data_IF_590966038396
#
_entry.id   IF_590966038396
#
_cell.length_a   1.000
_cell.length_b   1.000
_cell.length_c   1.000
_cell.angle_alpha   90.00
_cell.angle_beta   90.00
_cell.angle_gamma   90.00
#
_symmetry.space_group_name_H-M   'P 1'
#
loop_
_entity.id
_entity.type
_entity.pdbx_description
1 polymer ?
#
# COMPACT_ATOMS: atom_id res chain seq x y z
N UNK A 1 3.48 6.25 -19.75
CA UNK A 1 4.73 5.58 -19.28
C UNK A 1 5.46 5.01 -20.13
N UNK A 2 5.00 3.28 -20.28
CA UNK A 2 5.35 2.54 -21.23
C UNK A 2 5.62 3.02 -22.91
N UNK A 3 4.99 3.87 -23.30
CA UNK A 3 5.47 4.38 -24.68
C UNK A 3 6.53 5.22 -24.57
N UNK A 4 6.60 6.36 -23.49
CA UNK A 4 8.15 6.82 -23.46
C UNK A 4 9.59 6.22 -23.11
N UNK A 5 9.55 4.74 -22.32
CA UNK A 5 10.27 3.61 -22.21
C UNK A 5 10.41 2.81 -23.85
N UNK A 6 8.91 2.56 -24.51
CA UNK A 6 9.67 1.92 -25.81
C UNK A 6 10.46 2.92 -26.72
N UNK A 7 10.17 4.39 -26.92
CA UNK A 7 11.24 5.24 -27.47
C UNK A 7 12.08 5.40 -27.43
N UNK A 8 12.46 5.52 -25.40
CA UNK A 8 14.31 5.17 -25.65
C UNK A 8 14.34 4.36 -25.74
N UNK A 9 13.98 2.74 -25.75
CA UNK A 9 14.47 1.44 -26.29
C UNK A 9 14.98 1.86 -27.83
N UNK A 10 13.69 2.34 -28.64
CA UNK A 10 14.34 2.62 -30.25
C UNK A 10 15.48 3.48 -30.24
N UNK A 11 15.72 4.31 -29.34
CA UNK A 11 17.04 5.42 -29.62
C UNK A 11 18.22 4.35 -29.08
N UNK A 12 18.10 3.43 -28.75
CA UNK A 12 19.32 2.34 -28.66
C UNK A 12 19.72 2.90 -26.62
N UNK A 13 19.15 3.15 -25.52
CA UNK A 13 19.32 3.94 -24.59
C UNK A 13 19.44 2.86 -23.78
N UNK A 14 20.27 2.53 -22.45
CA UNK A 14 20.58 1.43 -21.83
C UNK A 14 20.02 1.64 -19.99
N UNK A 15 18.96 1.31 -19.98
CA UNK A 15 17.96 2.06 -18.56
C UNK A 15 17.49 0.72 -17.97
N UNK A 16 17.02 0.16 -16.85
CA UNK A 16 15.85 -0.54 -16.51
C UNK A 16 14.89 0.01 -15.68
N UNK A 17 13.75 -0.42 -16.03
CA UNK A 17 12.72 0.00 -15.41
C UNK A 17 12.26 -1.02 -14.22
N UNK A 18 11.79 -0.96 -13.34
CA UNK A 18 10.91 -1.63 -12.24
C UNK A 18 10.29 -1.05 -11.54
N UNK A 19 8.52 -1.68 -12.16
CA UNK A 19 7.29 -1.91 -11.08
C UNK A 19 7.29 -2.13 -9.96
N UNK A 20 7.08 -2.17 -8.78
CA UNK A 20 7.13 -2.54 -7.89
C UNK A 20 5.38 -2.38 -7.30
N UNK A 21 5.08 -3.79 -7.21
CA UNK A 21 2.82 -3.19 -6.21
C UNK A 21 2.47 -3.84 -7.13
N UNK A 22 0.79 -4.04 -6.65
CA UNK A 22 -0.10 -4.10 -7.82
C UNK A 22 -1.28 -3.53 -7.58
N UNK A 23 -1.63 -3.11 -9.38
CA UNK A 23 -2.63 -2.00 -9.78
C UNK A 23 -3.59 -2.52 -10.17
N UNK A 24 -5.32 -2.38 -10.42
CA UNK A 24 -6.32 -2.57 -10.94
C UNK A 24 -6.00 -2.80 -12.34
N UNK A 25 -4.91 -2.19 -13.20
CA UNK A 25 -4.85 -2.39 -14.46
C UNK A 25 -3.81 -3.23 -14.77
N UNK A 26 -2.85 -4.34 -13.91
CA UNK A 26 -2.06 -4.21 -13.84
C UNK A 26 -0.96 -6.02 -14.88
N UNK A 27 -2.53 -6.69 -15.22
CA UNK A 27 -2.24 -7.57 -15.96
C UNK A 27 -2.39 -6.74 -17.29
N UNK A 28 -3.37 -5.19 -17.56
CA UNK A 28 -3.45 -5.14 -19.06
C UNK A 28 -1.80 -4.38 -19.22
N UNK A 29 -1.31 -3.91 -18.13
CA UNK A 29 0.00 -3.02 -18.07
C UNK A 29 1.08 -3.83 -18.49
N UNK A 30 1.47 -5.14 -18.00
CA UNK A 30 2.24 -5.90 -18.66
C UNK A 30 1.84 -6.58 -19.74
N UNK A 31 0.47 -6.72 -20.36
CA UNK A 31 0.63 -7.29 -21.75
C UNK A 31 0.83 -6.13 -23.28
N UNK A 32 0.75 -4.78 -22.64
CA UNK A 32 1.02 -3.92 -23.41
C UNK A 32 2.05 -3.55 -23.13
N UNK A 33 3.19 -3.87 -22.18
CA UNK A 33 4.88 -3.72 -22.50
C UNK A 33 5.36 -5.00 -23.08
N UNK A 34 4.55 -6.08 -23.18
CA UNK A 34 5.02 -7.40 -24.25
C UNK A 34 5.32 -6.88 -25.27
N UNK A 35 3.75 -6.54 -25.47
CA UNK A 35 3.10 -6.00 -27.15
C UNK A 35 4.23 -4.96 -27.84
N UNK A 36 5.01 -4.40 -27.01
CA UNK A 36 5.83 -2.95 -27.01
C UNK A 36 7.53 -3.74 -27.18
N UNK A 37 7.58 -4.83 -26.55
CA UNK A 37 8.43 -5.82 -26.98
C UNK A 37 9.59 -5.02 -25.77
N UNK A 38 8.81 -4.51 -24.58
CA UNK A 38 9.48 -4.28 -23.23
C UNK A 38 10.47 -5.04 -22.35
N UNK A 39 10.00 -6.39 -22.25
CA UNK A 39 10.23 -7.81 -21.20
C UNK A 39 12.18 -7.94 -21.43
N UNK A 40 12.66 -7.21 -21.88
CA UNK A 40 14.84 -6.89 -21.50
C UNK A 40 14.97 -5.45 -20.74
N UNK A 41 13.87 -4.72 -20.51
CA UNK A 41 14.23 -3.39 -19.72
C UNK A 41 13.54 -3.09 -18.62
N UNK A 42 11.96 -4.18 -19.01
CA UNK A 42 10.77 -3.63 -18.08
C UNK A 42 10.39 -4.74 -17.00
N UNK A 43 10.61 -4.75 -16.32
CA UNK A 43 10.62 -5.71 -14.97
C UNK A 43 9.47 -5.49 -14.11
N UNK A 44 8.30 -6.01 -13.83
CA UNK A 44 7.44 -6.46 -12.87
C UNK A 44 7.72 -7.15 -12.13
N UNK A 45 7.19 -6.59 -10.32
CA UNK A 45 7.71 -7.08 -8.92
C UNK A 45 6.50 -7.22 -8.37
N UNK A 46 6.23 -8.06 -7.98
CA UNK A 46 4.97 -8.31 -6.83
C UNK A 46 4.59 -7.27 -6.05
N UNK A 47 3.36 -7.14 -5.09
CA UNK A 47 3.22 -6.28 -4.22
C UNK A 47 4.71 -6.46 -3.01
N UNK A 48 5.10 -5.52 -2.31
CA UNK A 48 6.60 -5.84 -1.63
C UNK A 48 5.59 -4.93 -0.25
N UNK A 49 5.83 -5.41 0.73
CA UNK A 49 4.99 -4.39 2.33
C UNK A 49 6.15 -4.21 3.41
N UNK A 50 7.25 -5.16 3.06
CA UNK A 50 8.64 -5.02 3.85
C UNK A 50 8.89 -3.52 3.58
N UNK A 51 9.42 -2.73 4.16
CA UNK A 51 9.29 -1.29 4.09
C UNK A 51 10.96 -1.33 4.51
N UNK A 52 12.30 -2.23 4.45
CA UNK A 52 13.68 -2.37 4.40
C UNK A 52 13.65 -2.72 2.80
N UNK A 53 13.08 -3.53 2.32
CA UNK A 53 13.25 -3.62 0.73
C UNK A 53 12.48 -2.47 -0.14
N UNK A 54 12.00 -2.06 0.20
CA UNK A 54 11.22 -0.70 -0.29
C UNK A 54 12.34 0.09 -0.23
N UNK A 55 12.82 0.40 0.48
CA UNK A 55 13.73 1.43 1.27
C UNK A 55 14.77 1.16 0.25
N UNK A 56 15.43 -0.20 0.16
CA UNK A 56 17.01 -0.79 -0.60
C UNK A 56 16.50 -0.52 -2.53
N UNK A 57 15.26 -0.71 -2.59
CA UNK A 57 14.64 -0.47 -3.98
C UNK A 57 14.83 1.13 -4.31
N UNK A 58 14.74 1.88 -3.16
CA UNK A 58 15.11 3.82 -3.72
C UNK A 58 16.25 3.76 -3.33
N UNK A 59 17.10 3.15 -3.14
CA UNK A 59 18.39 3.16 -2.77
C UNK A 59 19.10 2.86 -4.19
N UNK A 60 18.88 1.73 -4.21
CA UNK A 60 19.39 1.15 -5.66
C UNK A 60 18.89 2.16 -6.97
N UNK A 61 17.87 2.32 -6.92
CA UNK A 61 17.43 3.60 -8.20
C UNK A 61 18.24 4.41 -8.27
N UNK A 62 18.09 4.72 -9.79
CA UNK A 62 19.04 6.33 -10.09
C UNK A 62 17.88 7.61 -9.90
N UNK A 63 16.68 7.23 -10.36
CA UNK A 63 15.61 8.04 -10.35
C UNK A 63 14.18 7.30 -10.40
N UNK A 64 13.13 7.96 -9.89
CA UNK A 64 11.92 8.27 -9.02
C UNK A 64 11.20 8.03 -10.49
N UNK A 65 9.98 7.96 -10.90
CA UNK A 65 8.82 7.78 -11.98
C UNK A 65 7.73 7.60 -11.37
N UNK A 66 7.07 9.03 -11.14
CA UNK A 66 5.73 9.21 -10.51
C UNK A 66 4.54 10.09 -11.05
N UNK A 67 4.40 10.02 -12.62
CA UNK A 67 3.89 10.53 -13.43
C UNK A 67 2.26 10.05 -13.09
N UNK A 68 1.38 10.39 -11.65
CA UNK A 68 0.70 10.27 -10.84
C UNK A 68 -0.33 11.27 -11.47
N UNK A 69 -1.71 11.57 -12.42
CA UNK A 69 -2.46 12.86 -12.38
C UNK A 69 -3.47 12.84 -11.29
N UNK A 70 -3.46 11.67 -10.62
CA UNK A 70 -4.39 11.23 -9.00
C UNK A 70 -3.48 11.05 -8.05
N UNK A 71 -3.36 11.93 -7.26
CA UNK A 71 -3.11 11.10 -6.01
C UNK A 71 -3.10 12.37 -4.59
N UNK A 72 -3.55 11.41 -3.27
CA UNK A 72 -4.00 12.42 -2.21
C UNK A 72 -2.93 13.11 -1.31
N UNK A 73 -1.17 12.69 -1.45
CA UNK A 73 -0.68 13.34 -0.37
C UNK A 73 1.38 12.92 -0.76
N UNK A 74 1.28 12.28 -2.05
CA UNK A 74 2.51 11.96 -2.59
C UNK A 74 3.70 11.24 -1.57
N UNK A 75 3.03 10.36 -0.73
CA UNK A 75 3.88 9.74 0.00
C UNK A 75 4.93 8.96 -0.21
N UNK A 76 5.23 8.17 -1.51
CA UNK A 76 5.72 8.06 -2.19
C UNK A 76 6.78 8.54 -2.43
N UNK A 77 6.41 10.01 -3.50
CA UNK A 77 7.68 11.11 -3.22
C UNK A 77 8.62 11.49 -2.07
N UNK A 78 7.97 11.12 -1.22
CA UNK A 78 8.71 12.07 0.41
C UNK A 78 9.35 10.40 0.83
N UNK A 79 8.98 9.22 0.61
CA UNK A 79 9.97 8.48 0.53
C UNK A 79 11.05 8.49 -0.17
N UNK A 80 11.04 8.08 -1.71
CA UNK A 80 12.19 8.80 -2.47
C UNK A 80 12.85 9.67 -2.19
N UNK A 81 12.16 11.08 -1.91
CA UNK A 81 13.43 11.76 -1.19
C UNK A 81 14.10 11.48 -0.26
N UNK A 82 13.48 10.73 1.01
CA UNK A 82 14.19 9.99 2.50
C UNK A 82 15.28 9.39 1.61
N UNK A 83 15.14 9.33 0.72
CA UNK A 83 16.66 8.08 0.47
C UNK A 83 17.20 8.88 -0.60
N UNK A 84 16.99 10.54 -1.09
CA UNK A 84 17.45 10.44 -1.48
C UNK A 84 17.79 11.02 -3.30
N UNK A 85 16.73 10.05 -3.33
CA UNK A 85 16.56 10.03 -4.85
C UNK A 85 15.26 11.01 -5.49
N UNK A 86 15.70 11.28 -6.20
CA UNK A 86 15.20 12.33 -7.68
C UNK A 86 14.56 11.98 -7.82
N UNK A 87 12.47 12.74 -8.50
CA UNK A 87 11.59 12.18 -8.99
C UNK A 87 11.06 12.45 -9.86
N UNK A 88 10.57 12.33 -10.92
CA UNK A 88 10.05 12.87 -12.05
C UNK A 88 8.25 12.79 -11.96
N UNK A 89 8.22 13.89 -11.74
CA UNK A 89 6.64 13.84 -11.81
C UNK A 89 5.63 15.23 -12.81
N UNK A 90 4.70 14.95 -12.93
CA UNK A 90 3.76 16.02 -13.99
C UNK A 90 2.96 17.04 -13.09
N UNK A 91 3.64 18.10 -13.72
CA UNK A 91 3.65 19.92 -13.68
C UNK A 91 2.37 20.08 -12.88
N UNK A 92 2.32 20.42 -11.76
CA UNK A 92 0.91 20.47 -11.25
C UNK A 92 0.26 19.49 -10.46
N UNK A 93 0.84 18.94 -10.37
CA UNK A 93 -0.31 17.47 -10.10
C UNK A 93 -0.53 17.66 -8.57
N UNK A 94 -0.75 16.78 -7.34
CA UNK A 94 -0.96 16.93 -6.17
C UNK A 94 0.70 16.37 -5.40
N UNK A 95 1.05 15.52 -6.41
CA UNK A 95 2.59 14.61 -5.91
C UNK A 95 3.49 15.34 -5.78
N UNK A 96 3.37 17.06 -6.71
CA UNK A 96 4.30 17.90 -6.89
C UNK A 96 4.13 18.98 -6.16
N UNK A 97 3.33 19.53 -4.87
CA UNK A 97 3.02 20.76 -4.58
C UNK A 97 4.49 20.79 -3.76
N UNK A 98 5.40 19.91 -3.21
CA UNK A 98 6.31 20.27 -2.54
C UNK A 98 7.86 20.32 -3.35
N UNK A 99 7.64 20.36 -4.82
CA UNK A 99 8.60 20.31 -5.45
C UNK A 99 8.68 21.52 -6.51
N UNK A 100 10.16 21.75 -6.45
CA UNK A 100 10.78 22.60 -7.31
C UNK A 100 11.37 22.28 -8.57
N UNK A 101 11.06 22.30 -10.14
CA UNK A 101 11.89 21.25 -11.11
C UNK A 101 13.45 22.26 -11.60
N UNK A 102 13.87 21.05 -11.18
CA UNK A 102 15.49 21.34 -11.74
C UNK A 102 16.39 21.06 -10.16
N UNK A 103 15.24 21.43 -9.56
CA UNK A 103 15.69 21.49 -8.03
C UNK A 103 16.15 20.43 -6.83
N UNK A 104 14.59 19.98 -6.29
CA UNK A 104 14.68 19.12 -6.11
C UNK A 104 13.44 17.74 -6.45
N UNK A 105 13.62 17.63 -7.87
CA UNK A 105 12.61 17.11 -8.51
C UNK A 105 13.07 17.59 -10.08
N UNK A 106 11.95 16.57 -11.32
CA UNK A 106 12.14 17.26 -12.30
C UNK A 106 9.97 17.25 -12.90
N UNK A 107 10.06 18.06 -13.58
CA UNK A 107 8.53 18.14 -14.29
C UNK A 107 8.62 17.71 -15.79
N UNK A 108 7.28 16.96 -15.80
CA UNK A 108 6.81 16.87 -17.01
C UNK A 108 5.45 17.19 -17.40
N UNK A 109 4.68 17.20 -18.83
CA UNK A 109 3.83 16.95 -18.98
C UNK A 109 3.03 15.33 -19.01
N UNK A 110 1.84 15.52 -19.03
CA UNK A 110 1.08 14.42 -18.91
C UNK A 110 1.46 13.98 -20.46
N UNK A 111 2.22 13.43 -21.06
CA UNK A 111 2.39 12.76 -22.53
C UNK A 111 3.93 11.98 -22.65
N UNK A 112 3.97 11.32 -23.22
CA UNK A 112 5.16 10.01 -23.58
C UNK A 112 5.71 10.73 -23.84
N UNK A 113 5.95 11.80 -25.06
CA UNK A 113 6.68 12.53 -26.11
C UNK A 113 7.49 13.73 -24.84
N UNK A 114 6.90 13.90 -24.00
CA UNK A 114 7.58 15.20 -22.71
C UNK A 114 8.38 14.25 -21.67
N UNK A 115 8.04 12.95 -21.55
CA UNK A 115 8.84 12.13 -20.36
C UNK A 115 9.87 11.19 -21.08
N UNK A 116 10.15 10.97 -22.23
CA UNK A 116 11.11 10.41 -22.97
C UNK A 116 12.06 11.95 -23.24
N UNK A 117 11.54 12.54 -23.56
CA UNK A 117 12.29 14.19 -23.70
C UNK A 117 13.44 14.03 -22.27
N UNK A 118 12.17 14.12 -21.36
CA UNK A 118 13.20 14.46 -20.19
C UNK A 118 14.22 13.23 -19.60
N UNK A 119 13.88 11.71 -19.66
CA UNK A 119 14.51 11.10 -19.49
C UNK A 119 15.86 11.20 -20.19
N UNK A 120 15.53 10.84 -21.61
CA UNK A 120 16.64 11.33 -22.69
C UNK A 120 17.59 12.28 -22.04
N UNK A 121 17.39 13.33 -21.61
CA UNK A 121 18.01 14.32 -20.90
C UNK A 121 18.88 13.77 -19.42
N UNK A 122 18.36 13.29 -18.87
CA UNK A 122 18.53 12.75 -17.72
C UNK A 122 19.58 11.60 -17.56
N UNK A 123 19.23 10.58 -18.59
CA UNK A 123 20.15 9.14 -18.72
C UNK A 123 22.09 9.39 -18.71
N UNK A 124 22.32 10.60 -19.13
CA UNK A 124 23.51 10.87 -19.25
C UNK A 124 24.28 11.65 -18.12
N UNK A 125 23.12 12.19 -17.23
CA UNK A 125 23.39 13.59 -16.24
C UNK A 125 23.21 12.45 -14.83
N UNK A 126 24.09 11.50 -14.63
CA UNK A 126 23.89 10.59 -13.01
C UNK A 126 23.88 12.04 -11.68
N UNK A 127 25.17 12.61 -12.24
CA UNK A 127 25.28 13.44 -11.09
C UNK A 127 24.31 14.49 -10.71
N UNK A 128 23.91 15.12 -11.89
CA UNK A 128 22.53 15.25 -11.66
C UNK A 128 21.81 15.07 -11.02
N UNK A 129 21.07 14.01 -11.05
CA UNK A 129 20.06 13.09 -10.53
C UNK A 129 20.93 13.03 -9.16
N UNK A 130 21.84 12.59 -8.71
CA UNK A 130 21.96 12.95 -7.92
C UNK A 130 22.12 13.83 -6.82
N UNK A 131 22.60 15.18 -7.72
CA UNK A 131 22.64 16.33 -6.75
C UNK A 131 20.88 16.44 -5.92
N UNK A 132 20.25 16.72 -7.15
CA UNK A 132 18.47 17.09 -7.30
C UNK A 132 18.29 15.80 -6.12
N UNK A 133 18.72 14.58 -6.14
CA UNK A 133 18.07 13.73 -4.69
C UNK A 133 18.49 14.20 -3.71
N UNK A 134 19.92 14.72 -3.67
CA UNK A 134 20.45 15.61 -2.19
C UNK A 134 18.87 16.42 -2.11
N UNK A 135 19.17 17.16 -2.82
CA UNK A 135 18.04 18.53 -2.60
C UNK A 135 16.34 18.13 -2.11
N UNK A 136 16.20 16.79 -2.53
CA UNK A 136 15.28 16.60 -2.38
C UNK A 136 14.97 16.15 -0.93
N UNK A 137 15.95 15.15 -0.18
CA UNK A 137 16.64 14.99 1.18
C UNK A 137 16.31 16.05 1.83
N UNK A 138 16.63 17.02 1.89
CA UNK A 138 16.68 18.03 2.72
C UNK A 138 15.45 19.20 2.53
N UNK A 139 14.78 18.76 1.45
CA UNK A 139 13.77 19.75 0.89
C UNK A 139 12.06 19.56 1.34
N UNK A 140 12.44 18.29 1.17
CA UNK A 140 10.47 17.12 1.03
C UNK A 140 10.54 16.68 2.12
N UNK A 141 11.73 15.86 2.56
CA UNK A 141 11.64 15.33 3.34
C UNK A 141 10.91 15.68 4.75
N UNK A 142 10.32 15.49 5.38
CA UNK A 142 9.68 16.01 6.83
C UNK A 142 9.72 14.15 7.93
N UNK A 143 10.38 14.86 9.46
CA UNK A 143 10.12 13.31 10.35
C UNK A 143 8.73 13.64 10.41
N UNK A 144 8.50 12.39 10.87
CA UNK A 144 7.09 12.45 11.76
C UNK A 144 7.02 13.49 13.23
N UNK A 145 8.03 13.30 13.53
CA UNK A 145 8.21 14.65 14.92
C UNK A 145 7.75 15.99 14.24
N UNK A 146 8.88 16.55 13.58
CA UNK A 146 8.50 17.81 12.59
C UNK A 146 7.03 17.55 12.18
N UNK A 147 6.49 16.80 11.39
CA UNK A 147 4.95 16.54 11.02
C UNK A 147 4.11 17.18 12.27
N UNK A 148 4.62 16.25 13.32
CA UNK A 148 3.51 16.55 14.79
C UNK A 148 3.63 18.28 15.32
N UNK A 149 4.73 18.07 15.49
CA UNK A 149 5.01 19.75 16.16
C UNK A 149 4.09 20.04 15.06
N UNK A 150 4.31 20.48 14.01
CA UNK A 150 3.55 21.72 13.03
C UNK A 150 2.44 21.02 13.11
N UNK A 151 1.23 19.86 13.32
CA UNK A 151 0.12 19.96 13.41
C UNK A 151 -0.22 20.64 14.78
N UNK A 152 0.13 20.16 15.88
CA UNK A 152 0.68 20.97 17.35
C UNK A 152 0.32 22.53 17.42
N UNK A 153 1.24 22.99 16.40
CA UNK A 153 0.93 24.35 16.80
C UNK A 153 0.11 25.08 15.72
N UNK A 154 -0.87 24.32 14.57
CA UNK A 154 -1.25 24.50 13.81
C UNK A 154 -2.99 24.33 14.98
N UNK A 155 -2.77 23.45 16.12
CA UNK A 155 -4.26 23.35 16.71
C UNK A 155 -4.22 24.53 17.77
N UNK A 156 -2.67 24.90 18.36
CA UNK A 156 -3.29 26.21 18.86
C UNK A 156 -3.34 27.17 18.33
N UNK A 157 -3.31 27.45 17.58
CA UNK A 157 -4.09 28.94 16.30
C UNK A 157 -5.38 28.72 16.64
N UNK A 158 -5.38 27.36 16.61
CA UNK A 158 -7.01 27.05 16.27
C UNK A 158 -8.09 27.43 17.63
N UNK A 159 -6.94 26.96 18.56
CA UNK A 159 -7.57 26.93 20.14
C UNK A 159 -7.68 28.32 20.47
N UNK A 160 -6.77 28.94 20.19
CA UNK A 160 -6.48 30.74 20.49
C UNK A 160 -7.86 31.39 20.11
N UNK A 161 -7.74 31.13 18.40
CA UNK A 161 -8.96 31.79 18.17
C UNK A 161 -10.45 31.96 18.16
N UNK A 162 -10.64 30.28 18.74
CA UNK A 162 -11.81 29.69 19.28
C UNK A 162 -12.17 30.66 20.64
N UNK A 163 -11.26 30.28 21.46
CA UNK A 163 -10.78 31.34 22.82
C UNK A 163 -11.30 33.00 22.61
N UNK A 164 -10.77 33.98 21.56
CA UNK A 164 -11.25 35.01 21.59
C UNK A 164 -12.73 34.83 21.10
N UNK A 165 -13.13 33.90 20.55
CA UNK A 165 -14.18 34.15 20.14
C UNK A 165 -14.88 34.53 18.43
N UNK A 166 -13.33 34.30 17.93
CA UNK A 166 -13.27 34.43 16.33
C UNK A 166 -14.39 33.51 15.53
N UNK A 167 -14.34 32.38 16.14
CA UNK A 167 -15.07 31.57 15.29
C UNK A 167 -16.83 31.95 15.77
N UNK A 168 -17.72 31.30 14.85
CA UNK A 168 -19.49 31.83 15.77
C UNK A 168 -19.15 30.30 16.26
N UNK A 169 -20.16 30.55 17.41
CA UNK A 169 -20.44 29.59 18.20
C UNK A 169 -21.23 28.46 17.54
N UNK A 170 -20.50 26.97 17.89
CA UNK A 170 -21.07 26.17 17.01
C UNK A 170 -23.02 26.13 17.29
N UNK A 171 -23.67 25.73 16.36
CA UNK A 171 -25.23 25.49 16.61
C UNK A 171 -24.79 23.72 17.38
N UNK A 172 -25.26 23.90 18.54
CA UNK A 172 -25.43 22.58 19.05
C UNK A 172 -25.98 21.46 18.79
N UNK A 173 -27.91 21.83 18.18
CA UNK A 173 -28.43 21.27 17.61
C UNK A 173 -27.93 20.60 16.52
N UNK A 174 -27.64 20.54 15.62
CA UNK A 174 -26.92 19.74 14.71
C UNK A 174 -26.12 18.96 14.96
N UNK A 175 -24.79 19.12 15.98
CA UNK A 175 -24.16 18.21 16.41
C UNK A 175 -24.81 17.01 17.59
N UNK A 176 -25.72 17.07 18.12
CA UNK A 176 -26.34 16.69 19.13
C UNK A 176 -27.38 15.64 18.22
N UNK A 177 -28.13 16.14 16.38
CA UNK A 177 -28.66 15.28 15.98
C UNK A 177 -27.78 14.33 15.22
N UNK A 178 -26.75 14.85 14.74
CA UNK A 178 -25.57 14.19 14.36
C UNK A 178 -25.05 12.92 15.32
N UNK A 179 -25.21 13.17 16.83
CA UNK A 179 -24.43 12.12 17.13
C UNK A 179 -25.55 11.02 18.02
N UNK A 180 -26.83 11.62 17.63
CA UNK A 180 -27.94 11.06 17.83
C UNK A 180 -28.33 10.12 16.72
N UNK A 181 -28.04 10.77 15.73
CA UNK A 181 -28.75 9.85 14.61
C UNK A 181 -27.02 8.56 14.58
N UNK A 182 -26.00 8.43 15.11
CA UNK A 182 -24.51 8.23 14.57
C UNK A 182 -24.58 6.93 15.60
N UNK A 183 -25.42 6.96 17.09
CA UNK A 183 -25.80 6.16 17.58
C UNK A 183 -26.95 4.85 17.46
N UNK A 184 -27.91 5.89 17.42
CA UNK A 184 -29.09 4.90 16.39
C UNK A 184 -28.36 4.01 15.23
N UNK A 185 -27.79 4.53 14.80
CA UNK A 185 -27.01 4.00 13.54
C UNK A 185 -26.18 2.61 13.51
N UNK A 186 -25.64 2.55 14.97
CA UNK A 186 -24.67 2.03 15.66
C UNK A 186 -25.42 0.68 16.33
N UNK A 187 -26.42 1.44 16.95
CA UNK A 187 -27.45 0.67 17.60
C UNK A 187 -27.92 -0.25 16.89
N UNK A 188 -28.74 0.01 15.19
CA UNK A 188 -29.18 -0.44 14.33
C UNK A 188 -28.05 -1.46 13.83
N UNK A 189 -26.92 -1.29 13.83
CA UNK A 189 -26.12 -1.88 12.88
C UNK A 189 -25.32 -3.03 13.72
N UNK A 190 -25.17 -3.01 15.28
CA UNK A 190 -25.27 -3.98 16.13
C UNK A 190 -26.69 -5.07 16.03
N UNK A 191 -27.60 -4.55 16.00
CA UNK A 191 -28.85 -5.36 15.69
C UNK A 191 -29.06 -6.16 14.33
N UNK A 192 -28.27 -5.79 13.56
CA UNK A 192 -28.12 -6.18 12.23
C UNK A 192 -26.76 -7.84 12.43
N UNK A 193 -26.58 -7.29 12.90
CA UNK A 193 -25.33 -8.32 13.35
C UNK A 193 -25.40 -9.49 14.26
N UNK A 194 -26.64 -9.10 14.97
CA UNK A 194 -26.87 -10.39 15.57
C UNK A 194 -27.65 -11.44 14.84
N UNK A 195 -28.21 -11.76 13.62
CA UNK A 195 -28.74 -12.83 13.40
C UNK A 195 -27.52 -13.63 12.48
N UNK A 196 -25.86 -13.11 12.06
CA UNK A 196 -24.81 -13.37 11.74
C UNK A 196 -23.91 -14.15 12.69
N UNK A 197 -24.01 -13.36 13.55
CA UNK A 197 -23.35 -13.83 15.06
C UNK A 197 -24.06 -14.87 15.98
N UNK A 198 -25.41 -15.10 15.97
CA UNK A 198 -25.84 -16.42 15.92
C UNK A 198 -25.80 -17.40 15.29
N UNK A 199 -25.81 -17.29 13.85
CA UNK A 199 -25.09 -18.20 13.13
C UNK A 199 -24.20 -18.74 13.26
N UNK A 200 -23.14 -17.82 13.13
CA UNK A 200 -21.88 -18.08 12.94
C UNK A 200 -21.14 -19.24 14.86
N UNK A 201 -21.79 -18.78 15.71
CA UNK A 201 -22.06 -19.20 16.85
C UNK A 201 -22.51 -20.95 16.98
N UNK A 202 -24.03 -21.27 16.06
CA UNK A 202 -24.63 -21.93 16.07
C UNK A 202 -23.84 -22.85 15.12
N UNK A 203 -22.89 -22.23 13.97
CA UNK A 203 -22.21 -22.84 12.88
C UNK A 203 -20.66 -24.15 13.79
N UNK A 204 -20.35 -23.06 14.80
CA UNK A 204 -19.16 -23.63 15.69
C UNK A 204 -19.66 -24.82 16.43
N UNK A 205 -20.90 -24.42 17.08
CA UNK A 205 -21.38 -24.92 18.26
C UNK A 205 -21.49 -27.09 17.11
N UNK A 206 -21.53 -26.96 16.05
CA UNK A 206 -21.97 -27.72 15.14
C UNK A 206 -20.95 -28.48 15.04
N UNK A 207 -20.16 -28.08 14.15
CA UNK A 207 -18.54 -27.89 14.05
C UNK A 207 -18.04 -29.05 15.32
N UNK A 208 -17.90 -28.10 16.57
CA UNK A 208 -17.52 -29.13 17.44
C UNK A 208 -17.87 -30.49 17.94
N UNK A 209 -19.51 -30.32 18.10
CA UNK A 209 -20.32 -31.93 17.86
C UNK A 209 -19.89 -32.68 17.18
N UNK A 210 -19.57 -32.41 16.08
CA UNK A 210 -19.45 -33.41 14.60
C UNK A 210 -17.68 -33.67 15.06
N UNK A 211 -16.55 -32.71 15.49
CA UNK A 211 -15.32 -33.23 15.54
C UNK A 211 -15.54 -34.04 16.98
N UNK A 212 -16.48 -33.84 18.42
CA UNK A 212 -16.93 -34.91 19.64
C UNK A 212 -16.62 -36.58 18.81
N UNK A 213 -17.82 -36.29 18.02
CA UNK A 213 -18.34 -37.20 17.68
C UNK A 213 -17.13 -38.45 16.69
N UNK A 214 -16.38 -37.98 16.19
CA UNK A 214 -15.57 -38.13 14.97
C UNK A 214 -14.50 -38.96 16.01
N UNK A 215 -14.07 -38.26 16.94
CA UNK A 215 -12.97 -38.35 18.01
C UNK A 215 -13.52 -39.89 19.36
N UNK A 216 -15.10 -39.59 19.46
CA UNK A 216 -15.31 -40.66 20.32
C UNK A 216 -15.43 -42.39 19.25
N UNK A 217 -15.58 -41.90 18.00
CA UNK A 217 -15.95 -42.73 17.19
C UNK A 217 -14.68 -43.39 16.88
N UNK A 218 -13.55 -42.88 16.76
CA UNK A 218 -12.17 -43.80 16.46
C UNK A 218 -11.57 -44.19 17.60
N UNK A 219 -12.13 -43.67 19.02
CA UNK A 219 -11.44 -44.06 20.50
C UNK A 219 -11.90 -45.22 20.42
N UNK A 220 -13.79 -45.47 20.78
CA UNK A 220 -14.36 -46.71 19.94
C UNK A 220 -13.66 -47.75 19.31
N UNK A 221 -13.31 -47.66 18.08
CA UNK A 221 -12.88 -48.91 16.99
C UNK A 221 -11.14 -48.79 17.42
N UNK A 222 -10.44 -47.85 18.62
CA UNK A 222 -9.16 -48.50 18.56
C UNK A 222 -9.48 -49.51 19.91
N UNK A 223 -10.42 -49.08 20.89
CA UNK A 223 -10.36 -50.01 22.27
C UNK A 223 -11.14 -51.18 21.41
N UNK A 224 -11.99 -51.48 20.39
CA UNK A 224 -12.33 -52.31 19.80
C UNK A 224 -11.27 -53.67 18.90
N UNK A 225 -10.37 -52.79 18.32
CA UNK A 225 -9.47 -53.53 17.72
C UNK A 225 -8.37 -54.15 18.86
N UNK A 226 -7.68 -53.72 20.05
CA UNK A 226 -7.12 -54.15 20.87
C UNK A 226 -8.17 -55.03 21.32
N UNK A 227 -9.25 -54.52 21.91
CA UNK A 227 -9.89 -56.49 22.29
C UNK A 227 -10.17 -57.41 21.51
N UNK A 228 -9.92 -56.91 20.62
CA UNK A 228 -9.82 -57.88 19.30
C UNK A 228 -8.54 -58.31 19.18
N UNK A 229 -7.59 -57.80 19.25
CA UNK A 229 -5.92 -58.72 19.36
C UNK A 229 -5.96 -59.02 20.50
N UNK A 230 -6.29 -58.84 22.02
CA UNK A 230 -5.63 -59.72 22.54
C UNK A 230 -6.91 -61.09 22.89
N UNK A 231 -8.14 -61.19 22.29
CA UNK A 231 -9.11 -62.28 22.31
C UNK A 231 -7.89 -63.28 21.05
N UNK A 232 -7.51 -62.76 20.34
CA UNK A 232 -7.13 -63.74 18.93
C UNK A 232 -5.65 -63.95 19.88
N UNK A 233 -4.84 -63.28 20.45
CA UNK A 233 -3.21 -63.78 21.54
C UNK A 233 -4.00 -65.05 22.59
N UNK A 234 -5.31 -64.73 22.97
CA UNK A 234 -5.88 -65.77 23.59
C UNK A 234 -6.09 -67.13 23.02
N UNK A 235 -6.32 -67.41 21.70
CA UNK A 235 -6.94 -68.30 20.71
C UNK A 235 -5.53 -68.59 20.81
N UNK A 236 -4.55 -68.31 20.29
CA UNK A 236 -3.46 -68.67 19.82
C UNK A 236 -2.40 -69.19 20.68
N UNK A 237 -3.11 -69.32 22.02
CA UNK A 237 -2.40 -69.72 23.26
C UNK A 237 -2.74 -71.18 23.51
N UNK A 238 -3.85 -71.33 23.18
CA UNK A 238 -4.72 -73.06 23.33
C UNK A 238 -4.62 -73.97 22.15
N UNK A 239 -4.15 -73.28 20.59
CA UNK A 239 -3.59 -74.05 20.02
C UNK A 239 -2.03 -74.44 19.73
#
# INVERSE_FOLDING_TARGET
MLDALKQLKGEGQDFRMVFIGKGIDGEAVRAYAEELCLGDKVFFLPPCYDREIIRAWYCRADLFLFPSTFDTNGLVVREAAACGLASVLIAGSCAAEDVTDGRNGFFIEENAASMAAMLRRLLPQRELMRQVGENARREIYISWDTSIANACRRYEVVLDNFRRGLYPTRDTRVDELLLGTAESLDAVNRLRAIPQQLRAAMDEDARQWHDEIQENAQENRQKLQEKLSQLRQRIDRYL
#
